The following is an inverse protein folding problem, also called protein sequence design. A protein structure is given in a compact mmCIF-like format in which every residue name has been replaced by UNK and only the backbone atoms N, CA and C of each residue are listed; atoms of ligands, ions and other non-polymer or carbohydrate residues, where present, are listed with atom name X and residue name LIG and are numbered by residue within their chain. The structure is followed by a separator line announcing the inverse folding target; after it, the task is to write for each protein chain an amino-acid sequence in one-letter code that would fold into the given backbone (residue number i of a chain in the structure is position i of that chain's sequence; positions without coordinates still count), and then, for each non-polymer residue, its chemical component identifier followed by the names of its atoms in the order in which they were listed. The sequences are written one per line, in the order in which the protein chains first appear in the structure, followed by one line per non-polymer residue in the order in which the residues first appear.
data_IF_217719394934
#
_entry.id   IF_217719394934
#
_cell.length_a   1.000
_cell.length_b   1.000
_cell.length_c   1.000
_cell.angle_alpha   90.00
_cell.angle_beta   90.00
_cell.angle_gamma   90.00
#
_symmetry.space_group_name_H-M   'P 1'
#
loop_
_entity.id
_entity.type
_entity.pdbx_description
1 polymer ?
#
# COMPACT_ATOMS: atom_id res chain seq x y z
N UNK A 1 5.27 -0.76 16.91
CA UNK A 1 4.63 -0.17 15.92
C UNK A 1 3.28 -0.08 15.65
N UNK A 2 2.64 0.68 15.27
CA UNK A 2 1.54 1.08 15.26
C UNK A 2 1.13 0.91 13.84
N UNK A 3 -0.26 -0.25 13.36
CA UNK A 3 -0.77 -0.64 12.04
C UNK A 3 -2.15 0.02 11.69
N UNK A 4 -2.10 0.87 10.42
CA UNK A 4 -3.39 1.57 10.40
C UNK A 4 -4.02 0.94 9.19
N UNK A 5 -4.98 0.60 9.80
CA UNK A 5 -6.38 -0.43 8.63
C UNK A 5 -6.49 0.98 8.07
N UNK A 6 -7.23 1.04 6.39
CA UNK A 6 -8.41 1.52 5.80
C UNK A 6 -9.69 0.61 6.48
N UNK A 7 -10.48 1.72 6.78
CA UNK A 7 -11.84 1.27 7.15
C UNK A 7 -12.59 -0.06 6.19
N UNK A 8 -12.47 0.03 5.16
CA UNK A 8 -12.56 -1.55 4.02
C UNK A 8 -12.04 -2.72 4.75
N UNK A 9 -10.60 -2.47 4.84
CA UNK A 9 -9.95 -3.81 5.44
C UNK A 9 -9.98 -3.68 7.13
N UNK A 10 -10.46 -3.06 7.73
CA UNK A 10 -10.60 -2.68 9.45
C UNK A 10 -12.10 -3.47 9.67
N UNK A 11 -12.99 -3.49 8.65
CA UNK A 11 -14.59 -3.87 9.13
C UNK A 11 -14.42 -5.42 8.02
N UNK A 12 -13.78 -5.43 7.41
CA UNK A 12 -13.38 -7.09 6.69
C UNK A 12 -12.66 -7.97 8.00
N UNK A 13 -11.87 -7.67 8.01
CA UNK A 13 -11.23 -8.16 8.98
C UNK A 13 -12.25 -8.91 10.09
N UNK A 14 -12.97 -7.91 11.06
CA UNK A 14 -13.83 -8.05 11.81
C UNK A 14 -14.68 -9.06 11.50
N UNK A 15 -15.15 -8.69 10.60
CA UNK A 15 -16.42 -9.76 9.62
C UNK A 15 -16.06 -10.92 9.15
N UNK A 16 -14.40 -11.30 9.44
CA UNK A 16 -13.65 -13.02 8.80
C UNK A 16 -13.99 -12.49 7.13
N UNK A 17 -14.25 -11.69 6.54
CA UNK A 17 -14.33 -11.83 4.86
C UNK A 17 -12.59 -11.89 5.08
N UNK A 18 -12.10 -12.54 3.60
CA UNK A 18 -10.95 -12.60 3.01
C UNK A 18 -10.66 -11.15 2.14
N UNK A 19 -9.00 -11.02 2.93
CA UNK A 19 -8.64 -9.57 2.71
C UNK A 19 -7.13 -10.06 1.67
N UNK A 20 -6.42 -9.55 0.49
CA UNK A 20 -5.41 -9.91 -0.08
C UNK A 20 -4.71 -8.64 0.06
N UNK A 21 -3.60 -8.84 0.97
CA UNK A 21 -2.49 -7.95 1.06
C UNK A 21 -1.55 -7.54 -0.67
N UNK A 22 -1.06 -6.55 -1.18
CA UNK A 22 -0.72 -5.98 -2.09
C UNK A 22 0.48 -5.37 -2.11
N UNK A 23 1.80 -5.28 -2.56
CA UNK A 23 3.14 -4.75 -2.35
C UNK A 23 3.17 -3.43 -3.13
N UNK A 24 3.52 -2.18 -2.85
CA UNK A 24 3.55 -0.75 -3.24
C UNK A 24 4.74 -0.81 -3.65
N UNK A 25 5.95 -1.53 -3.44
CA UNK A 25 6.87 -0.95 -4.67
C UNK A 25 6.65 -1.01 -6.32
N UNK A 26 5.86 -1.78 -6.74
CA UNK A 26 5.59 -1.78 -8.14
C UNK A 26 5.03 -0.73 -8.70
N UNK A 27 4.40 -0.18 -7.63
CA UNK A 27 3.15 1.34 -7.89
C UNK A 27 4.31 2.08 -8.00
N UNK A 28 5.44 2.69 -6.99
CA UNK A 28 6.08 3.56 -6.59
C UNK A 28 7.45 3.72 -7.37
N UNK A 29 8.28 2.47 -7.58
CA UNK A 29 8.91 1.92 -8.46
C UNK A 29 9.65 1.32 -9.43
N UNK A 30 8.44 0.45 -9.70
CA UNK A 30 8.36 -0.78 -10.55
C UNK A 30 7.64 -0.41 -12.46
N UNK A 31 6.52 0.84 -12.45
CA UNK A 31 6.33 1.03 -13.08
C UNK A 31 5.98 2.83 -13.57
N UNK A 32 6.04 3.17 -14.48
CA UNK A 32 6.18 4.15 -15.08
C UNK A 32 4.96 5.11 -14.74
N UNK A 33 4.80 6.33 -14.55
CA UNK A 33 3.34 7.33 -14.17
C UNK A 33 3.21 7.59 -15.54
N UNK A 34 1.35 7.31 -16.55
CA UNK A 34 0.19 7.01 -15.05
C UNK A 34 0.17 5.71 -14.70
N UNK A 35 0.92 4.84 -15.42
CA UNK A 35 0.70 3.25 -15.74
C UNK A 35 0.28 2.92 -13.98
N UNK A 36 1.02 3.14 -13.51
CA UNK A 36 1.52 2.85 -12.03
C UNK A 36 -0.27 2.45 -11.23
N UNK A 37 -0.43 4.05 -11.45
CA UNK A 37 -1.83 4.14 -10.65
C UNK A 37 -3.10 3.66 -11.57
N UNK A 38 -3.03 3.76 -12.64
CA UNK A 38 -3.53 2.21 -13.66
C UNK A 38 -3.79 0.74 -12.57
N UNK A 39 -2.47 0.33 -13.15
CA UNK A 39 -1.89 -1.10 -12.60
C UNK A 39 -2.89 -1.15 -10.90
N UNK A 40 -2.71 -0.15 -10.02
CA UNK A 40 -3.03 -0.27 -8.88
C UNK A 40 -4.65 -0.35 -8.42
N UNK A 41 -5.18 0.69 -9.52
CA UNK A 41 -6.67 0.57 -9.04
C UNK A 41 -7.47 -0.67 -10.11
N UNK A 42 -6.61 -1.21 -11.06
CA UNK A 42 -7.39 -2.40 -11.54
C UNK A 42 -6.61 -3.51 -10.89
N UNK A 43 -5.92 -3.60 -10.13
CA UNK A 43 -5.47 -4.69 -9.52
C UNK A 43 -6.79 -4.84 -8.21
N UNK A 44 -6.71 -3.53 -7.54
CA UNK A 44 -7.41 -3.64 -6.68
C UNK A 44 -9.19 -4.15 -7.22
N UNK A 45 -9.53 -3.12 -8.30
CA UNK A 45 -10.54 -3.99 -9.10
C UNK A 45 -10.94 -5.29 -9.17
N UNK A 46 -9.87 -6.01 -9.33
CA UNK A 46 -9.30 -7.66 -9.82
C UNK A 46 -9.98 -8.46 -8.38
N UNK A 47 -9.19 -8.04 -7.72
CA UNK A 47 -9.99 -8.29 -6.24
C UNK A 47 -11.63 -8.27 -5.96
N UNK A 48 -12.07 -7.31 -5.70
CA UNK A 48 -13.20 -6.69 -5.72
C UNK A 48 -13.62 -7.53 -6.47
N UNK A 49 -14.34 -7.96 -8.18
CA UNK A 49 -14.59 -8.41 -8.86
C UNK A 49 -14.74 -10.53 -8.61
N UNK A 50 -13.27 -10.31 -7.25
CA UNK A 50 -13.43 -12.47 -6.91
C UNK A 50 -13.95 -12.21 -5.40
N UNK A 51 -14.78 -10.79 -4.66
CA UNK A 51 -15.21 -10.94 -3.67
C UNK A 51 -14.21 -11.36 -2.57
N UNK A 52 -13.12 -11.02 -2.85
CA UNK A 52 -11.69 -10.22 -1.59
C UNK A 52 -11.61 -8.42 -1.74
N UNK A 53 -11.59 -8.13 -0.24
CA UNK A 53 -11.12 -6.92 -0.33
C UNK A 53 -10.09 -6.41 -0.56
N UNK A 54 -9.26 -5.97 -1.07
CA UNK A 54 -7.87 -5.73 -1.44
C UNK A 54 -7.20 -4.62 -0.50
N UNK A 55 -6.05 -5.13 0.28
CA UNK A 55 -4.75 -4.32 0.90
C UNK A 55 -3.80 -4.09 0.53
N UNK A 56 -3.80 -2.72 -0.57
CA UNK A 56 -2.23 -2.00 -0.47
C UNK A 56 -1.50 -2.18 0.52
N UNK A 57 -0.46 -2.71 0.83
CA UNK A 57 0.08 -1.63 1.97
C UNK A 57 1.78 -0.93 1.32
N UNK A 58 1.89 0.25 2.38
CA UNK A 58 2.92 0.83 1.92
C UNK A 58 3.13 1.72 3.55
N UNK A 59 4.19 2.48 3.53
CA UNK A 59 4.76 3.68 4.57
C UNK A 59 4.25 4.54 4.21
N UNK A 60 3.64 5.46 5.03
CA UNK A 60 3.10 6.76 4.62
C UNK A 60 3.62 7.82 6.18
N UNK A 61 4.61 8.34 5.64
CA UNK A 61 4.94 9.75 6.89
C UNK A 61 5.62 8.74 8.44
N UNK A 62 5.81 7.19 8.12
CA UNK A 62 6.72 6.54 9.26
C UNK A 62 5.71 5.85 9.75
N UNK A 63 4.10 5.66 9.24
CA UNK A 63 3.00 5.06 9.53
C UNK A 63 2.94 3.83 8.41
N UNK A 64 2.43 2.54 9.38
CA UNK A 64 2.21 1.12 8.42
C UNK A 64 0.98 1.38 7.89
N UNK A 65 0.46 1.71 6.88
CA UNK A 65 -1.18 1.96 5.84
C UNK A 65 -0.81 0.53 5.40
N UNK A 66 -2.07 -0.23 5.46
CA UNK A 66 -2.65 -0.75 5.32
C UNK A 66 -4.12 -0.88 4.59
N UNK A 67 -4.70 -1.60 3.06
CA UNK A 67 -5.46 -1.01 2.83
C UNK A 67 -5.27 1.10 2.33
N UNK A 68 -5.07 1.09 0.94
CA UNK A 68 -4.33 2.17 0.46
C UNK A 68 -5.49 2.98 0.01
N UNK A 69 -6.20 4.40 0.49
CA UNK A 69 -6.71 4.90 -0.28
C UNK A 69 -6.46 5.81 -1.39
N UNK A 70 -7.39 6.16 -2.27
CA UNK A 70 -6.74 6.87 -4.08
C UNK A 70 -5.93 7.97 -3.33
N UNK A 71 -5.96 8.83 -2.59
CA UNK A 71 -5.08 9.50 -2.82
C UNK A 71 -3.20 9.28 -2.19
N UNK A 72 -3.47 8.37 -1.01
CA UNK A 72 -2.49 7.79 -0.43
C UNK A 72 -1.67 6.83 -1.79
N UNK A 73 -2.77 5.77 -2.33
CA UNK A 73 -2.29 5.24 -3.86
C UNK A 73 -1.56 6.51 -4.73
N UNK A 74 -2.46 7.69 -5.30
CA UNK A 74 -1.41 8.78 -5.78
C UNK A 74 -0.53 9.02 -5.29
N UNK A 75 -0.23 9.40 -3.85
CA UNK A 75 0.86 10.19 -3.62
C UNK A 75 2.50 9.21 -3.94
N UNK A 76 2.36 7.67 -2.72
CA UNK A 76 3.22 6.75 -3.54
C UNK A 76 3.54 6.81 -5.04
N UNK A 77 2.47 6.70 -5.87
CA UNK A 77 2.70 6.24 -7.47
C UNK A 77 3.42 7.74 -8.01
N UNK A 78 3.47 8.67 -7.70
CA UNK A 78 4.27 10.21 -8.05
C UNK A 78 5.48 11.04 -7.25
N UNK A 79 5.08 10.73 -6.10
CA UNK A 79 5.90 11.72 -5.13
C UNK A 79 7.64 10.85 -5.23
N UNK A 80 8.10 11.70 -5.63
CA UNK A 80 9.34 11.18 -5.92
C UNK A 80 10.42 11.09 -4.93
N UNK A 81 10.41 11.76 -3.66
CA UNK A 81 10.71 11.47 -2.55
C UNK A 81 10.57 9.89 -1.48
N UNK A 82 9.71 9.26 -2.09
CA UNK A 82 8.97 8.17 -1.92
C UNK A 82 10.54 6.93 -1.88
N UNK A 83 10.80 6.29 -0.78
CA UNK A 83 11.64 5.30 -0.71
C UNK A 83 11.39 3.64 -0.88
N UNK A 84 12.12 3.10 -1.64
CA UNK A 84 11.85 1.40 -1.72
C UNK A 84 12.24 0.71 -0.28
N UNK A 85 11.00 1.15 0.08
CA UNK A 85 11.12 0.05 1.51
C UNK A 85 11.02 -1.81 2.22
N UNK A 86 12.30 -2.57 1.99
CA UNK A 86 12.43 -3.82 3.01
C UNK A 86 12.04 -3.94 3.82
N UNK A 87 12.44 -4.65 4.31
CA UNK A 87 12.65 -5.38 5.81
C UNK A 87 13.90 -4.41 6.86
N UNK A 88 15.02 -4.49 5.97
CA UNK A 88 16.06 -3.84 6.43
C UNK A 88 15.72 -2.13 6.74
N UNK A 89 14.77 -1.46 5.66
CA UNK A 89 14.71 -0.39 5.61
C UNK A 89 13.46 0.30 6.53
N UNK A 90 12.83 -0.79 6.76
CA UNK A 90 11.33 -0.37 7.69
C UNK A 90 11.75 0.07 8.97
N UNK A 91 12.43 0.20 9.45
CA UNK A 91 12.66 0.30 11.24
C UNK A 91 13.03 2.28 10.86
N UNK A 92 13.69 2.17 10.05
CA UNK A 92 14.73 3.44 9.53
C UNK A 92 13.44 4.41 9.08
N UNK A 93 12.60 3.81 8.15
CA UNK A 93 11.29 4.56 7.44
C UNK A 93 10.52 4.65 8.79
N UNK A 94 10.05 4.41 9.69
CA UNK A 94 8.38 4.59 10.53
C UNK A 94 10.01 5.55 11.77
N UNK A 95 11.10 5.19 12.10
CA UNK A 95 11.91 5.97 13.24
C UNK A 95 11.87 7.35 12.57
N UNK A 96 11.96 7.72 10.91
CA UNK A 96 12.85 8.98 10.41
C UNK A 96 11.31 9.43 9.27
N UNK A 97 10.39 8.74 9.65
CA UNK A 97 8.75 9.16 8.84
C UNK A 97 8.92 9.46 7.80
N UNK A 98 9.77 8.25 6.52
CA UNK A 98 9.60 8.11 5.35
C UNK A 98 8.37 7.89 5.10
N UNK A 99 8.18 7.99 3.39
CA UNK A 99 7.46 7.63 2.86
C UNK A 99 7.83 6.20 1.89
N UNK A 100 7.37 5.51 1.42
CA UNK A 100 7.87 4.79 0.94
C UNK A 100 6.58 3.25 0.48
N UNK A 101 6.85 2.74 -0.97
CA UNK A 101 6.76 1.59 -1.17
C UNK A 101 7.14 0.22 -0.50
N UNK A 102 6.34 -0.71 -0.05
CA UNK A 102 7.07 -1.90 0.40
C UNK A 102 7.31 -2.90 -0.16
N UNK A 103 8.21 -3.77 -0.25
CA UNK A 103 9.05 -4.82 -0.99
C UNK A 103 7.89 -5.99 -0.62
N UNK A 104 7.72 -7.21 -1.29
CA UNK A 104 7.53 -8.57 -0.84
C UNK A 104 8.20 -8.75 0.12
N UNK A 105 9.27 -8.62 0.95
CA UNK A 105 10.10 -9.02 2.01
C UNK A 105 9.47 -8.78 3.35
#
# INVERSE_FOLDING_TARGET
MKIHFSAEVESSLIAGMPVLALESTIIAHGMPHPDNVEFALEAESACRQQGVVPAIIAVIKGECCVGLEKAQIEFIAKDASTKKVSRRELGIAIAKKWSGGTTVS
#
